data_IF_477631590482
#
_entry.id   IF_477631590482
#
_cell.length_a   1.000
_cell.length_b   1.000
_cell.length_c   1.000
_cell.angle_alpha   90.00
_cell.angle_beta   90.00
_cell.angle_gamma   90.00
#
_symmetry.space_group_name_H-M   'P 1'
#
loop_
_entity.id
_entity.type
_entity.pdbx_description
1 polymer ?
#
# COMPACT_ATOMS: atom_id res chain seq x y z
N UNK A 1 68.59 29.36 31.72
CA UNK A 1 68.62 28.76 33.02
C UNK A 1 68.75 27.13 32.90
N UNK A 2 69.52 26.58 33.60
CA UNK A 2 69.91 25.09 33.32
C UNK A 2 69.28 24.11 34.61
N UNK A 3 68.95 22.91 34.33
CA UNK A 3 68.58 22.39 35.36
C UNK A 3 68.64 22.10 36.44
N UNK A 4 70.33 22.17 37.08
CA UNK A 4 70.64 22.31 38.20
C UNK A 4 69.95 23.54 38.40
N UNK A 5 70.09 24.51 38.18
CA UNK A 5 69.61 25.90 38.43
C UNK A 5 67.94 25.60 38.85
N UNK A 6 67.14 25.07 38.30
CA UNK A 6 65.57 24.57 38.20
C UNK A 6 65.12 23.65 39.30
N UNK A 7 66.24 23.12 39.97
CA UNK A 7 66.09 22.32 40.88
C UNK A 7 66.34 22.69 42.03
N UNK A 8 67.59 23.76 42.36
CA UNK A 8 68.05 24.05 43.44
C UNK A 8 66.58 25.42 43.73
N UNK A 9 66.13 25.81 42.79
CA UNK A 9 64.95 26.57 42.67
C UNK A 9 63.88 26.33 43.64
N UNK A 10 63.73 25.04 42.81
CA UNK A 10 62.61 23.65 43.86
C UNK A 10 62.58 23.64 45.41
N UNK A 11 64.10 22.92 45.08
CA UNK A 11 64.19 22.83 46.68
C UNK A 11 63.98 23.88 48.00
N UNK A 12 64.57 25.17 47.45
CA UNK A 12 64.67 25.93 48.24
C UNK A 12 62.71 27.03 48.48
N UNK A 13 62.38 26.77 47.45
CA UNK A 13 60.55 27.33 47.47
C UNK A 13 59.92 25.96 47.79
N UNK A 14 60.13 24.85 48.51
CA UNK A 14 59.37 23.86 48.36
C UNK A 14 57.98 23.70 49.29
N UNK A 15 58.15 24.73 50.18
CA UNK A 15 57.66 25.44 51.30
C UNK A 15 56.36 26.15 50.72
N UNK A 16 56.56 26.79 49.96
CA UNK A 16 55.82 27.28 48.63
C UNK A 16 54.75 26.41 48.09
N UNK A 17 56.10 25.76 47.13
CA UNK A 17 54.91 24.72 46.32
C UNK A 17 54.31 23.83 46.89
N UNK A 18 54.27 23.30 48.20
CA UNK A 18 53.79 22.61 49.36
C UNK A 18 52.37 23.23 49.77
N UNK A 19 52.44 24.51 49.92
CA UNK A 19 51.43 25.39 50.29
C UNK A 19 50.45 25.67 49.20
N UNK A 20 51.26 26.13 48.05
CA UNK A 20 50.01 26.18 47.36
C UNK A 20 49.44 24.93 46.44
N UNK A 21 50.06 23.62 46.36
CA UNK A 21 49.35 22.69 46.04
C UNK A 21 48.62 22.42 47.25
N UNK A 22 48.68 22.57 48.62
CA UNK A 22 47.92 21.94 49.71
C UNK A 22 47.01 22.97 49.75
N UNK A 23 46.54 24.19 49.74
CA UNK A 23 45.57 25.28 49.22
C UNK A 23 44.78 24.41 47.81
N UNK A 24 45.54 24.18 47.21
CA UNK A 24 44.42 23.95 45.79
C UNK A 24 43.83 22.66 45.85
N UNK A 25 44.39 21.65 46.38
CA UNK A 25 43.80 20.52 46.70
C UNK A 25 42.59 20.42 48.08
N UNK A 26 42.79 21.53 49.05
CA UNK A 26 42.02 21.84 50.16
C UNK A 26 40.66 22.48 49.31
N UNK A 27 41.01 23.27 48.36
CA UNK A 27 39.69 24.06 47.84
C UNK A 27 39.11 23.14 46.82
N UNK A 28 39.94 22.20 46.11
CA UNK A 28 39.43 21.32 45.58
C UNK A 28 38.37 20.31 46.41
N UNK A 29 38.65 20.20 47.28
CA UNK A 29 37.70 19.12 48.03
C UNK A 29 36.97 19.78 49.13
N UNK A 30 36.81 21.14 49.21
CA UNK A 30 35.81 21.76 49.69
C UNK A 30 34.67 22.07 48.88
N UNK A 31 34.86 22.25 47.27
CA UNK A 31 34.31 22.54 45.95
C UNK A 31 33.74 21.30 45.66
N UNK A 32 34.26 20.16 45.70
CA UNK A 32 33.62 18.94 45.71
C UNK A 32 32.81 18.23 46.62
N UNK A 33 32.83 18.66 47.73
CA UNK A 33 31.95 18.23 49.31
C UNK A 33 30.40 19.09 48.89
N UNK A 34 30.77 20.65 48.47
CA UNK A 34 29.74 21.29 48.29
C UNK A 34 29.00 21.07 47.37
N UNK A 35 29.46 20.52 46.20
CA UNK A 35 28.66 20.18 44.60
C UNK A 35 28.06 19.41 44.72
N UNK A 36 26.33 19.38 44.50
CA UNK A 36 25.20 18.29 44.41
C UNK A 36 25.57 17.27 43.91
N UNK A 37 25.53 16.52 44.84
CA UNK A 37 25.43 15.23 44.45
C UNK A 37 24.71 14.71 43.27
N UNK A 38 24.88 14.32 42.30
CA UNK A 38 24.22 13.60 40.81
C UNK A 38 24.46 12.19 41.05
N UNK A 39 23.18 11.89 41.05
CA UNK A 39 22.84 9.90 40.67
C UNK A 39 22.71 9.63 39.39
N UNK A 40 22.83 8.44 38.75
CA UNK A 40 22.84 8.26 37.84
C UNK A 40 22.13 6.67 37.90
N UNK A 41 20.69 6.64 37.28
CA UNK A 41 20.00 5.35 36.87
C UNK A 41 19.77 4.79 35.28
N UNK A 42 19.94 3.79 35.58
CA UNK A 42 20.25 3.16 34.06
C UNK A 42 18.85 2.00 33.64
N UNK A 43 18.38 1.82 32.48
CA UNK A 43 17.44 0.69 32.50
C UNK A 43 17.67 0.28 30.84
N UNK A 44 17.84 -1.40 30.57
CA UNK A 44 18.22 -1.52 29.21
C UNK A 44 16.92 -1.73 28.36
N UNK A 45 16.50 -1.83 27.32
CA UNK A 45 15.45 -2.04 26.64
C UNK A 45 16.05 -2.93 25.41
N UNK A 46 15.60 -4.21 24.81
CA UNK A 46 15.87 -5.56 23.61
C UNK A 46 14.79 -4.68 22.98
N UNK A 47 15.65 -4.71 21.49
CA UNK A 47 14.65 -4.46 20.45
C UNK A 47 14.63 -5.35 19.89
N UNK A 48 13.32 -6.06 19.32
CA UNK A 48 12.91 -7.98 18.76
C UNK A 48 12.62 -6.75 17.60
N UNK A 49 13.24 -8.17 16.07
CA UNK A 49 12.47 -7.57 15.17
C UNK A 49 11.63 -8.50 14.32
N UNK A 50 10.31 -8.01 14.55
CA UNK A 50 9.20 -9.18 13.89
C UNK A 50 8.17 -8.26 13.23
N UNK A 51 8.66 -7.56 12.18
CA UNK A 51 8.01 -6.30 11.78
C UNK A 51 7.08 -7.06 10.46
N UNK A 52 5.88 -7.35 10.42
CA UNK A 52 5.60 -7.36 9.05
C UNK A 52 5.09 -5.99 8.62
N UNK A 53 5.24 -5.16 7.36
CA UNK A 53 4.91 -4.05 6.70
C UNK A 53 3.15 -4.25 6.70
N UNK A 54 2.17 -3.52 7.13
CA UNK A 54 0.86 -3.75 7.07
C UNK A 54 0.11 -3.47 5.75
N UNK A 55 0.79 -2.81 4.95
CA UNK A 55 0.55 -2.21 3.43
C UNK A 55 1.37 -3.51 2.26
N UNK A 56 2.33 -4.15 3.13
CA UNK A 56 2.43 -4.98 1.76
C UNK A 56 2.64 -6.60 2.38
N UNK A 57 2.22 -6.57 3.73
CA UNK A 57 2.45 -8.28 4.21
C UNK A 57 4.10 -8.89 4.19
N UNK A 58 5.01 -7.92 3.90
CA UNK A 58 5.89 -8.03 3.47
C UNK A 58 6.78 -8.44 5.18
N UNK A 59 7.80 -9.14 5.17
CA UNK A 59 8.61 -9.00 6.70
C UNK A 59 9.75 -8.63 6.61
N UNK A 60 9.74 -7.05 6.32
CA UNK A 60 11.31 -6.44 6.05
C UNK A 60 12.17 -6.84 7.47
N UNK A 61 13.66 -7.24 6.76
CA UNK A 61 14.41 -7.31 7.95
C UNK A 61 14.97 -5.85 8.06
N UNK A 62 14.45 -5.11 9.21
CA UNK A 62 14.68 -4.00 10.03
C UNK A 62 15.67 -3.75 10.00
N UNK A 63 17.18 -5.35 10.43
CA UNK A 63 18.13 -5.54 10.27
C UNK A 63 19.36 -5.26 9.75
N UNK A 64 18.75 -4.64 8.42
CA UNK A 64 19.70 -4.11 7.09
C UNK A 64 19.56 -3.03 6.69
N UNK A 65 18.99 -1.73 7.27
CA UNK A 65 18.85 -0.29 7.15
C UNK A 65 19.72 0.36 7.93
N UNK A 66 21.04 0.73 7.95
CA UNK A 66 22.02 1.42 8.22
C UNK A 66 20.83 2.59 9.07
N UNK A 67 20.81 2.95 9.74
CA UNK A 67 20.31 4.29 10.74
C UNK A 67 18.99 3.79 11.33
N UNK A 68 18.22 2.07 11.92
CA UNK A 68 17.16 2.02 12.37
C UNK A 68 17.20 2.10 13.80
N UNK A 69 18.50 1.66 14.49
CA UNK A 69 19.32 2.16 16.03
C UNK A 69 19.05 3.52 16.21
N UNK A 70 19.85 4.54 15.59
CA UNK A 70 19.63 6.39 15.49
C UNK A 70 18.76 6.62 15.84
N UNK A 71 17.68 5.92 14.96
CA UNK A 71 16.11 6.64 14.58
C UNK A 71 15.46 5.84 16.13
N UNK A 72 15.64 4.86 16.61
CA UNK A 72 14.82 4.68 17.85
C UNK A 72 15.45 5.60 18.91
N UNK A 73 16.49 5.72 18.96
CA UNK A 73 17.28 6.76 19.76
C UNK A 73 16.94 8.10 19.87
N UNK A 74 16.71 8.31 18.63
CA UNK A 74 16.25 9.94 18.10
C UNK A 74 14.17 9.75 18.79
N UNK A 75 13.42 8.53 18.71
CA UNK A 75 11.84 8.64 18.83
C UNK A 75 12.26 8.41 20.78
N UNK A 76 13.07 7.86 21.56
CA UNK A 76 13.06 7.67 22.91
C UNK A 76 13.19 9.01 23.49
N UNK A 77 14.26 9.67 23.02
CA UNK A 77 14.67 10.88 23.24
C UNK A 77 14.07 12.36 22.31
N UNK A 78 12.65 12.10 21.92
CA UNK A 78 11.54 12.68 21.52
C UNK A 78 11.09 13.33 22.74
N UNK A 79 10.52 14.65 22.29
CA UNK A 79 9.20 15.23 22.88
C UNK A 79 7.98 14.41 23.46
N UNK A 80 7.58 13.61 22.18
CA UNK A 80 6.29 12.53 22.51
C UNK A 80 6.38 11.67 23.70
N UNK A 81 7.44 11.09 23.73
CA UNK A 81 7.82 9.64 24.90
C UNK A 81 8.46 10.95 26.29
N UNK A 82 9.22 12.16 26.06
CA UNK A 82 9.19 13.14 27.42
C UNK A 82 7.97 13.16 27.76
N UNK A 83 6.67 13.70 26.92
CA UNK A 83 5.76 14.25 27.51
C UNK A 83 4.53 13.16 28.13
N UNK A 84 5.18 11.66 27.69
CA UNK A 84 3.70 10.96 28.53
C UNK A 84 4.68 10.38 29.49
N UNK A 85 6.17 10.76 30.05
CA UNK A 85 7.04 10.45 31.02
C UNK A 85 5.84 11.53 32.16
N UNK A 86 5.71 12.97 31.41
CA UNK A 86 5.84 13.81 32.60
C UNK A 86 4.13 13.54 33.16
N UNK A 87 3.08 13.10 31.87
CA UNK A 87 1.88 12.71 32.47
C UNK A 87 2.16 11.50 33.65
N UNK A 88 2.71 10.58 33.28
CA UNK A 88 2.82 8.75 33.93
C UNK A 88 3.32 9.27 35.14
N UNK A 89 4.10 10.31 35.47
CA UNK A 89 5.26 10.72 36.61
C UNK A 89 3.98 12.36 37.32
N UNK A 90 2.59 12.12 36.65
CA UNK A 90 2.48 13.51 37.27
C UNK A 90 2.58 14.64 37.39
N UNK A 91 4.01 15.29 36.79
CA UNK A 91 5.26 16.05 36.82
C UNK A 91 4.21 17.14 36.96
N UNK A 92 3.44 17.60 35.97
CA UNK A 92 2.32 18.77 36.32
C UNK A 92 2.07 19.16 37.37
N UNK A 93 1.71 18.20 38.65
CA UNK A 93 1.12 18.37 40.19
C UNK A 93 1.85 19.18 40.98
N UNK A 94 3.28 18.85 40.47
CA UNK A 94 4.09 19.40 41.52
C UNK A 94 4.51 21.01 42.02
N UNK A 95 4.05 21.75 42.85
CA UNK A 95 3.82 23.23 42.79
C UNK A 95 4.99 23.78 42.56
N UNK A 96 6.16 22.95 43.35
CA UNK A 96 7.64 23.27 43.36
C UNK A 96 8.04 23.55 42.07
N UNK A 97 7.67 22.61 41.07
CA UNK A 97 8.06 22.66 39.58
C UNK A 97 7.64 24.10 38.95
N UNK A 98 6.23 23.62 39.12
CA UNK A 98 4.73 25.44 38.86
C UNK A 98 5.58 26.60 39.19
N UNK A 99 6.09 27.13 40.20
CA UNK A 99 6.68 28.03 40.51
C UNK A 99 8.40 28.20 39.67
N UNK A 100 9.16 26.71 39.54
CA UNK A 100 10.11 27.45 38.82
C UNK A 100 9.86 27.52 37.53
N UNK A 101 8.82 27.24 36.97
CA UNK A 101 8.53 27.75 35.56
C UNK A 101 7.76 28.86 35.64
N UNK A 102 7.11 28.82 36.52
CA UNK A 102 6.73 30.81 36.27
C UNK A 102 8.46 31.71 36.61
N UNK A 103 9.10 31.41 37.39
CA UNK A 103 10.51 31.99 36.95
C UNK A 103 11.59 32.10 36.52
N UNK A 104 11.20 30.94 35.28
CA UNK A 104 12.12 30.94 34.29
C UNK A 104 11.57 31.32 32.82
N UNK A 105 10.58 31.32 32.55
CA UNK A 105 9.80 31.51 31.22
C UNK A 105 8.84 32.96 31.53
N UNK A 106 8.60 33.77 32.54
CA UNK A 106 7.32 34.30 33.05
C UNK A 106 6.06 33.80 32.85
N UNK A 107 6.19 32.71 33.12
CA UNK A 107 4.60 31.95 32.41
C UNK A 107 4.30 31.90 31.11
N UNK A 108 5.18 31.80 30.16
CA UNK A 108 4.55 32.02 28.68
C UNK A 108 5.02 30.48 28.46
N UNK A 109 4.24 30.08 27.84
CA UNK A 109 4.35 28.64 27.11
C UNK A 109 3.40 27.82 28.03
N UNK A 110 3.52 26.37 27.53
CA UNK A 110 2.95 25.12 28.09
C UNK A 110 4.05 24.58 28.91
N UNK A 111 3.66 24.59 29.92
CA UNK A 111 4.21 23.98 31.10
C UNK A 111 4.37 22.56 31.28
N UNK A 112 3.76 21.59 30.49
CA UNK A 112 3.67 20.31 30.53
C UNK A 112 4.56 20.13 29.41
N UNK A 113 4.76 21.02 28.00
CA UNK A 113 6.36 20.90 27.23
C UNK A 113 7.48 21.24 27.94
N UNK A 114 7.77 22.58 28.34
CA UNK A 114 8.75 22.95 29.15
C UNK A 114 9.22 21.92 30.16
N UNK A 115 8.25 20.86 31.00
CA UNK A 115 8.71 20.32 31.85
C UNK A 115 9.43 18.86 30.96
N UNK A 116 8.61 18.42 30.22
CA UNK A 116 9.25 17.22 28.90
C UNK A 116 10.80 17.87 28.51
N UNK A 117 10.99 18.91 28.03
CA UNK A 117 12.47 19.30 27.57
C UNK A 117 13.37 19.26 28.76
N UNK A 118 12.80 19.88 29.98
CA UNK A 118 13.81 19.27 31.42
C UNK A 118 14.30 18.02 31.85
N UNK A 119 13.06 17.54 30.99
CA UNK A 119 13.84 15.91 31.45
C UNK A 119 14.47 15.35 30.60
N UNK A 120 14.11 15.52 28.73
CA UNK A 120 15.22 15.37 27.63
C UNK A 120 16.78 16.23 28.04
N UNK A 121 16.64 17.15 28.33
CA UNK A 121 18.38 17.52 29.05
C UNK A 121 19.11 16.87 29.97
N UNK A 122 18.27 15.73 30.51
CA UNK A 122 19.27 15.20 31.38
C UNK A 122 18.88 13.92 31.15
N UNK A 123 18.44 13.29 29.93
CA UNK A 123 18.29 12.13 29.34
C UNK A 123 19.97 11.95 28.85
N UNK A 124 19.68 10.41 28.66
CA UNK A 124 21.02 10.23 27.88
C UNK A 124 20.59 8.73 27.23
N UNK A 125 20.39 8.51 26.29
CA UNK A 125 20.13 7.38 25.60
C UNK A 125 21.70 6.82 24.35
N UNK A 126 21.85 5.63 24.79
CA UNK A 126 22.95 4.94 24.32
C UNK A 126 22.95 3.76 23.73
N UNK A 127 23.28 2.95 22.58
CA UNK A 127 22.93 1.97 22.20
C UNK A 127 24.11 1.48 22.81
N UNK A 128 24.07 -0.07 22.95
CA UNK A 128 25.25 -1.15 23.65
C UNK A 128 25.56 -1.46 22.33
N UNK A 129 27.30 -1.57 22.27
CA UNK A 129 28.19 -2.35 21.16
C UNK A 129 27.14 -2.96 20.89
N UNK A 130 27.61 -3.67 19.06
CA UNK A 130 27.36 -4.71 18.45
C UNK A 130 25.69 -5.23 19.19
N UNK A 131 24.54 -4.69 19.31
CA UNK A 131 23.94 -5.12 19.88
C UNK A 131 22.59 -4.18 20.21
N UNK A 132 21.41 -5.03 19.79
CA UNK A 132 19.81 -4.44 19.51
C UNK A 132 19.50 -3.93 21.37
N UNK A 133 20.25 -3.56 21.84
CA UNK A 133 19.81 -3.45 23.57
C UNK A 133 20.26 -1.61 23.40
N UNK A 134 19.12 -1.12 23.96
CA UNK A 134 19.40 0.49 24.07
C UNK A 134 19.63 0.64 25.30
N UNK A 135 20.29 1.58 26.28
CA UNK A 135 20.62 2.24 27.48
C UNK A 135 19.96 2.77 27.75
N UNK A 136 18.94 3.35 28.35
CA UNK A 136 18.02 4.42 28.64
C UNK A 136 19.03 5.41 30.27
N UNK A 137 19.65 6.44 29.97
CA UNK A 137 19.93 6.52 31.47
C UNK A 137 19.20 7.70 31.89
N UNK A 138 19.15 7.99 32.89
CA UNK A 138 18.53 9.41 33.36
C UNK A 138 19.24 9.76 34.67
N UNK A 139 20.08 11.08 34.52
CA UNK A 139 20.73 11.53 35.79
C UNK A 139 20.45 12.55 36.85
N UNK A 140 20.06 12.78 37.82
CA UNK A 140 18.92 13.52 38.75
C UNK A 140 20.00 13.57 39.81
N UNK A 141 19.32 14.80 40.94
CA UNK A 141 19.97 14.54 42.43
C UNK A 141 19.23 13.71 43.42
N UNK A 142 17.84 13.19 42.87
CA UNK A 142 17.57 12.09 43.64
C UNK A 142 17.85 10.79 43.08
N UNK A 143 17.96 10.06 43.56
CA UNK A 143 18.35 8.48 43.61
C UNK A 143 17.02 7.67 42.86
N UNK A 144 15.81 8.15 44.01
CA UNK A 144 14.49 7.23 43.32
C UNK A 144 13.73 8.25 42.15
N UNK A 145 13.67 9.01 42.19
CA UNK A 145 13.55 9.62 40.98
C UNK A 145 14.20 9.48 40.03
N UNK A 146 15.52 9.47 40.11
CA UNK A 146 16.01 9.00 38.41
C UNK A 146 15.65 7.50 38.28
N UNK A 147 15.79 6.05 39.23
CA UNK A 147 15.31 5.10 38.58
C UNK A 147 13.90 5.62 38.19
N UNK A 148 13.56 6.32 38.90
CA UNK A 148 11.27 6.32 38.20
C UNK A 148 11.26 6.86 37.02
N UNK A 149 12.41 8.03 36.70
CA UNK A 149 12.06 8.42 35.28
C UNK A 149 12.80 7.88 34.22
N UNK A 150 13.79 7.19 34.71
CA UNK A 150 14.64 6.24 33.48
C UNK A 150 13.23 4.73 33.15
N UNK A 151 12.51 4.04 34.06
CA UNK A 151 11.94 3.08 33.86
C UNK A 151 10.34 3.61 33.43
N UNK A 152 10.17 5.05 33.49
CA UNK A 152 8.98 5.43 32.71
C UNK A 152 9.05 6.00 31.11
N UNK A 153 10.42 6.23 31.22
CA UNK A 153 11.10 6.45 29.40
C UNK A 153 11.36 5.49 28.97
N UNK A 154 11.11 4.23 29.61
CA UNK A 154 11.22 3.24 28.71
C UNK A 154 9.58 2.62 28.68
N UNK A 155 8.62 2.64 29.42
CA UNK A 155 7.61 2.30 29.63
C UNK A 155 6.72 3.35 28.32
N UNK A 156 7.02 4.64 28.44
CA UNK A 156 6.44 5.33 26.99
C UNK A 156 6.95 5.89 26.14
N UNK A 157 8.35 4.96 25.61
CA UNK A 157 8.64 4.50 24.30
C UNK A 157 7.73 3.75 23.91
N UNK A 158 7.80 2.36 24.60
CA UNK A 158 7.20 1.42 24.03
C UNK A 158 5.47 1.46 23.94
N UNK A 159 4.71 2.61 24.77
CA UNK A 159 3.94 3.06 24.14
C UNK A 159 3.76 3.87 22.62
N UNK A 160 4.68 4.85 22.74
CA UNK A 160 5.22 5.34 21.39
C UNK A 160 5.11 4.70 20.30
N UNK A 161 5.85 3.61 20.63
CA UNK A 161 6.19 2.73 19.57
C UNK A 161 5.00 1.87 18.76
N UNK A 162 3.88 1.60 19.72
CA UNK A 162 2.90 0.89 19.53
C UNK A 162 2.08 1.86 18.89
N UNK A 163 2.13 3.22 19.38
CA UNK A 163 1.08 3.79 19.01
C UNK A 163 1.38 4.14 17.57
N UNK A 164 2.82 4.35 17.19
CA UNK A 164 3.37 4.79 15.94
C UNK A 164 3.06 3.75 14.86
N UNK A 165 3.25 2.57 15.23
CA UNK A 165 2.68 1.08 14.79
C UNK A 165 1.29 1.14 13.86
N UNK A 166 0.20 1.07 14.75
CA UNK A 166 -1.16 1.16 15.64
C UNK A 166 -2.02 2.13 14.49
N UNK A 167 -1.26 3.36 14.99
CA UNK A 167 -2.20 4.51 14.09
C UNK A 167 -1.89 4.69 12.46
N UNK A 168 -1.49 4.31 11.35
CA UNK A 168 -1.75 4.46 10.34
C UNK A 168 -2.25 3.02 9.45
N UNK A 169 -2.17 2.15 10.93
CA UNK A 169 -3.44 0.68 10.30
C UNK A 169 -4.26 0.84 10.92
N UNK A 170 -5.10 1.67 11.89
CA UNK A 170 -6.11 2.82 12.48
C UNK A 170 -6.85 3.47 11.38
N UNK A 171 -6.39 4.49 10.79
CA UNK A 171 -6.40 5.05 9.73
C UNK A 171 -6.96 4.16 8.46
N UNK A 172 -5.81 3.53 7.81
CA UNK A 172 -6.05 2.01 6.81
C UNK A 172 -7.18 1.52 6.76
N UNK A 173 -7.57 0.53 8.75
CA UNK A 173 -9.01 0.11 8.78
C UNK A 173 -10.12 1.10 8.38
N UNK A 174 -10.11 2.58 8.68
CA UNK A 174 -11.47 3.31 8.50
C UNK A 174 -11.74 3.55 7.32
N UNK A 175 -10.54 3.87 6.19
CA UNK A 175 -10.70 3.66 5.04
C UNK A 175 -11.17 2.19 4.69
N UNK A 176 -10.57 1.41 4.71
CA UNK A 176 -11.07 -0.06 3.80
C UNK A 176 -12.61 -0.05 4.56
N UNK A 177 -12.71 -0.33 5.61
CA UNK A 177 -14.15 -0.31 6.16
C UNK A 177 -15.20 0.38 5.31
N UNK A 178 -15.06 1.98 5.03
CA UNK A 178 -15.59 2.38 4.75
C UNK A 178 -15.75 2.02 2.56
N UNK A 179 -15.13 1.65 1.99
CA UNK A 179 -14.44 1.30 0.78
C UNK A 179 -15.39 -0.49 0.71
N UNK A 180 -15.55 -1.06 1.85
CA UNK A 180 -15.77 -2.52 2.06
C UNK A 180 -17.77 -2.03 1.71
N UNK A 181 -18.15 -1.17 2.75
CA UNK A 181 -19.62 -0.76 2.76
C UNK A 181 -19.62 0.06 0.83
N UNK A 182 -18.91 0.95 0.55
CA UNK A 182 -19.18 1.15 -0.67
C UNK A 182 -19.32 0.08 -2.04
N UNK A 183 -18.25 -0.58 -1.60
CA UNK A 183 -17.98 -1.58 -2.88
C UNK A 183 -19.32 -2.54 -2.76
N UNK A 184 -19.67 -3.11 -1.49
CA UNK A 184 -20.82 -3.68 -1.37
C UNK A 184 -22.31 -3.39 -1.83
N UNK A 185 -22.15 -2.13 -1.64
CA UNK A 185 -24.05 -1.57 -1.58
C UNK A 185 -23.84 -1.21 -3.71
N UNK A 186 -22.72 -1.30 -4.14
CA UNK A 186 -22.53 -1.23 -5.79
C UNK A 186 -22.75 -2.92 -6.32
N UNK A 187 -22.24 -3.79 -5.49
CA UNK A 187 -22.24 -5.34 -5.75
C UNK A 187 -24.02 -5.48 -5.77
N UNK A 188 -24.48 -5.10 -4.92
CA UNK A 188 -25.76 -5.15 -4.49
C UNK A 188 -27.06 -4.53 -5.64
N UNK A 189 -26.46 -3.29 -5.80
CA UNK A 189 -26.88 -2.70 -7.11
C UNK A 189 -26.77 -3.34 -8.48
N UNK A 190 -25.78 -3.92 -8.68
CA UNK A 190 -25.34 -4.36 -9.75
C UNK A 190 -26.58 -5.50 -10.16
N UNK A 191 -26.27 -6.62 -9.09
CA UNK A 191 -27.21 -7.56 -8.41
C UNK A 191 -28.63 -7.31 -8.73
N UNK A 192 -29.22 -6.65 -8.31
CA UNK A 192 -30.76 -6.04 -8.67
C UNK A 192 -30.81 -5.53 -10.05
N UNK A 193 -29.86 -4.39 -10.45
CA UNK A 193 -30.30 -4.41 -12.10
C UNK A 193 -30.28 -5.75 -12.85
N UNK A 194 -29.39 -6.50 -13.01
CA UNK A 194 -28.95 -7.93 -13.31
C UNK A 194 -30.96 -8.74 -13.23
N UNK A 195 -31.01 -8.62 -11.51
CA UNK A 195 -32.59 -9.45 -12.36
C UNK A 195 -33.65 -8.91 -12.35
N UNK A 196 -33.85 -7.59 -11.62
CA UNK A 196 -34.67 -6.65 -12.50
C UNK A 196 -35.04 -6.94 -13.94
N UNK A 197 -33.51 -6.71 -14.57
CA UNK A 197 -33.68 -7.17 -16.09
C UNK A 197 -33.89 -8.34 -16.70
N UNK A 198 -33.98 -9.39 -15.87
CA UNK A 198 -33.90 -11.00 -16.08
C UNK A 198 -35.78 -10.60 -15.80
N UNK A 199 -35.70 -10.35 -14.69
CA UNK A 199 -38.06 -10.37 -14.45
C UNK A 199 -38.40 -9.72 -15.41
N UNK A 200 -38.17 -8.38 -15.76
CA UNK A 200 -38.72 -7.57 -16.46
C UNK A 200 -38.95 -8.49 -18.40
N UNK A 201 -37.71 -9.12 -18.51
CA UNK A 201 -37.57 -9.47 -20.02
C UNK A 201 -38.00 -11.28 -20.05
N UNK A 202 -38.37 -11.97 -18.87
CA UNK A 202 -38.56 -12.84 -18.59
C UNK A 202 -37.65 -13.77 -19.05
N UNK A 203 -36.70 -13.76 -18.41
CA UNK A 203 -35.27 -14.15 -18.63
C UNK A 203 -35.35 -15.42 -17.41
N UNK A 204 -35.72 -16.71 -17.55
CA UNK A 204 -35.70 -17.56 -16.66
C UNK A 204 -34.34 -18.24 -17.03
N UNK A 205 -33.88 -19.08 -16.69
CA UNK A 205 -32.39 -19.59 -16.75
C UNK A 205 -32.36 -21.14 -17.82
N UNK A 206 -33.66 -21.29 -18.43
CA UNK A 206 -33.50 -21.89 -19.47
C UNK A 206 -32.92 -21.41 -20.79
N UNK A 207 -31.95 -21.58 -21.18
CA UNK A 207 -31.24 -21.02 -22.25
C UNK A 207 -31.39 -20.95 -23.51
N UNK A 208 -32.71 -22.50 -24.02
CA UNK A 208 -33.23 -23.35 -24.87
C UNK A 208 -34.02 -22.58 -25.80
N UNK A 209 -34.69 -21.56 -25.13
CA UNK A 209 -35.59 -20.42 -26.11
C UNK A 209 -35.06 -19.85 -27.14
N UNK A 210 -33.90 -19.37 -26.77
CA UNK A 210 -33.06 -18.39 -28.38
C UNK A 210 -32.90 -19.29 -29.55
N UNK A 211 -32.31 -20.47 -28.91
CA UNK A 211 -32.02 -21.63 -30.19
C UNK A 211 -32.84 -22.25 -30.55
N UNK A 212 -34.59 -22.96 -29.79
CA UNK A 212 -35.58 -22.67 -30.81
C UNK A 212 -35.74 -21.82 -31.71
N UNK A 213 -35.98 -20.61 -31.28
CA UNK A 213 -36.51 -19.75 -32.38
C UNK A 213 -35.23 -19.62 -33.73
N UNK A 214 -33.51 -19.93 -33.27
CA UNK A 214 -33.00 -19.30 -34.20
C UNK A 214 -33.28 -20.87 -35.01
N UNK A 215 -33.01 -21.71 -34.73
CA UNK A 215 -33.84 -22.90 -35.45
C UNK A 215 -34.77 -22.99 -36.25
N UNK A 216 -36.11 -22.55 -35.63
CA UNK A 216 -37.23 -22.02 -36.17
C UNK A 216 -37.05 -21.22 -37.88
N UNK A 217 -35.97 -19.98 -37.65
CA UNK A 217 -35.56 -19.30 -38.37
C UNK A 217 -34.93 -20.09 -39.98
N UNK A 218 -33.99 -21.03 -39.51
CA UNK A 218 -33.22 -21.75 -40.10
C UNK A 218 -34.02 -22.65 -41.46
N UNK A 219 -35.01 -23.37 -40.66
CA UNK A 219 -36.29 -23.93 -41.23
C UNK A 219 -36.75 -23.33 -42.23
N UNK A 220 -37.68 -21.91 -41.63
CA UNK A 220 -38.18 -21.05 -42.92
C UNK A 220 -37.51 -20.47 -43.94
N UNK A 221 -35.96 -20.04 -43.60
CA UNK A 221 -35.41 -20.22 -44.78
C UNK A 221 -34.98 -21.25 -45.85
N UNK A 222 -34.75 -22.38 -45.31
CA UNK A 222 -34.85 -23.77 -45.94
C UNK A 222 -36.39 -23.67 -46.79
N UNK A 223 -37.33 -23.60 -46.05
CA UNK A 223 -38.13 -23.89 -46.98
C UNK A 223 -38.96 -22.52 -47.83
N UNK A 224 -38.32 -20.90 -47.71
CA UNK A 224 -38.19 -19.75 -48.24
C UNK A 224 -37.08 -20.18 -50.04
N UNK A 225 -36.32 -21.18 -49.68
CA UNK A 225 -35.35 -21.45 -50.73
C UNK A 225 -35.95 -22.17 -51.67
N UNK A 226 -36.83 -23.26 -50.91
CA UNK A 226 -37.60 -24.50 -51.87
C UNK A 226 -38.48 -23.79 -52.45
N UNK A 227 -39.36 -22.97 -52.30
CA UNK A 227 -40.71 -22.15 -52.16
C UNK A 227 -39.95 -21.08 -53.93
N UNK A 228 -38.89 -20.45 -53.14
CA UNK A 228 -38.52 -19.83 -54.96
C UNK A 228 -37.80 -20.35 -55.76
N UNK A 229 -37.06 -21.51 -55.89
CA UNK A 229 -37.42 -22.47 -56.92
C UNK A 229 -38.41 -22.60 -57.39
N UNK A 230 -39.32 -23.31 -56.81
CA UNK A 230 -40.60 -23.24 -57.16
C UNK A 230 -41.22 -22.08 -57.85
N UNK A 231 -40.89 -21.08 -57.11
CA UNK A 231 -42.23 -19.95 -58.05
C UNK A 231 -41.11 -19.21 -59.41
N UNK A 232 -39.89 -19.78 -59.34
CA UNK A 232 -38.69 -19.46 -60.54
C UNK A 232 -39.21 -20.47 -61.84
N UNK A 233 -39.51 -21.39 -61.46
CA UNK A 233 -40.17 -22.57 -62.45
C UNK A 233 -41.50 -22.48 -62.97
N UNK A 234 -42.33 -22.45 -61.98
CA UNK A 234 -43.73 -21.66 -62.25
C UNK A 234 -44.14 -20.72 -63.35
N UNK A 235 -43.56 -19.66 -62.80
CA UNK A 235 -43.05 -18.46 -63.53
C UNK A 235 -43.12 -18.51 -65.07
N UNK A 236 -41.52 -19.30 -64.67
CA UNK A 236 -41.03 -19.66 -66.35
C UNK A 236 -41.94 -20.46 -67.71
N UNK A 237 -42.75 -21.54 -66.53
CA UNK A 237 -43.43 -22.20 -67.50
C UNK A 237 -45.33 -21.35 -67.62
N UNK A 238 -45.59 -20.32 -66.26
CA UNK A 238 -46.32 -19.11 -67.45
C UNK A 238 -45.88 -18.16 -68.12
N UNK A 239 -44.37 -18.06 -68.11
CA UNK A 239 -44.23 -17.01 -69.26
C UNK A 239 -44.46 -17.61 -70.64
N UNK A 240 -43.79 -19.18 -70.47
CA UNK A 240 -44.23 -20.10 -72.54
C UNK A 240 -45.55 -19.63 -72.18
N UNK A 241 -46.85 -20.02 -71.97
CA UNK A 241 -48.40 -20.40 -72.09
C UNK A 241 -48.76 -18.69 -72.46
N UNK A 242 -48.34 -17.98 -71.92
CA UNK A 242 -48.84 -16.27 -72.03
C UNK A 242 -48.57 -16.06 -73.11
N UNK A 243 -47.29 -16.16 -74.22
CA UNK A 243 -46.79 -15.71 -75.30
C UNK A 243 -47.47 -16.25 -76.55
N UNK A 244 -47.28 -16.20 -78.05
CA UNK A 244 -47.97 -16.33 -78.72
C UNK A 244 -47.28 -18.28 -78.86
N UNK A 245 -46.56 -18.31 -78.34
CA UNK A 245 -46.27 -20.03 -78.36
C UNK A 245 -47.30 -21.03 -77.59
N UNK A 246 -48.29 -20.72 -77.08
CA UNK A 246 -49.27 -20.94 -76.01
C UNK A 246 -49.12 -22.78 -76.13
N UNK A 247 -49.59 -23.11 -77.73
CA UNK A 247 -49.72 -24.04 -78.34
C UNK A 247 -48.28 -25.08 -78.20
N UNK A 248 -47.51 -24.76 -77.90
CA UNK A 248 -46.15 -25.34 -77.74
C UNK A 248 -45.34 -25.42 -76.15
N UNK A 249 -45.79 -25.01 -75.27
CA UNK A 249 -45.40 -25.28 -74.05
C UNK A 249 -45.78 -26.82 -73.86
N UNK A 250 -44.80 -27.15 -72.93
CA UNK A 250 -44.48 -28.69 -72.80
C UNK A 250 -45.98 -28.93 -71.77
N UNK A 251 -46.42 -28.08 -71.20
CA UNK A 251 -47.63 -28.55 -70.29
C UNK A 251 -48.71 -28.72 -71.11
N UNK A 252 -49.07 -27.93 -72.44
CA UNK A 252 -50.09 -28.04 -73.22
C UNK A 252 -49.75 -29.22 -74.48
N UNK A 253 -48.37 -29.58 -74.54
CA UNK A 253 -48.13 -30.49 -75.62
C UNK A 253 -48.42 -31.50 -74.97
N UNK A 254 -47.91 -31.69 -73.56
CA UNK A 254 -48.29 -33.29 -72.89
C UNK A 254 -50.02 -33.47 -72.68
N UNK A 255 -50.51 -32.63 -72.76
CA UNK A 255 -51.45 -32.87 -72.58
C UNK A 255 -52.62 -33.97 -73.66
N UNK A 256 -53.23 -34.99 -73.03
CA UNK A 256 -53.76 -36.26 -74.09
C UNK A 256 -55.14 -35.62 -74.87
N UNK A 257 -55.62 -34.90 -74.08
CA UNK A 257 -57.15 -34.41 -74.47
C UNK A 257 -56.50 -33.26 -75.72
N UNK A 258 -55.67 -32.45 -76.05
CA UNK A 258 -54.92 -31.57 -76.46
C UNK A 258 -54.68 -32.13 -77.72
N UNK A 259 -53.67 -33.07 -77.34
CA UNK A 259 -53.07 -34.29 -78.53
C UNK A 259 -54.07 -34.74 -79.19
N UNK A 260 -55.08 -35.53 -78.71
CA UNK A 260 -56.28 -36.10 -79.22
C UNK A 260 -57.14 -35.31 -80.27
N UNK A 261 -57.34 -33.81 -79.32
CA UNK A 261 -57.86 -32.85 -80.48
C UNK A 261 -57.22 -32.24 -81.75
N UNK A 262 -55.76 -32.33 -81.28
CA UNK A 262 -54.84 -31.93 -82.52
C UNK A 262 -55.23 -33.15 -83.51
N UNK A 263 -55.03 -34.37 -82.91
CA UNK A 263 -54.84 -35.72 -84.28
C UNK A 263 -56.24 -35.64 -84.74
N UNK A 264 -57.31 -35.21 -84.34
CA UNK A 264 -58.42 -35.16 -84.86
C UNK A 264 -58.74 -34.35 -85.86
N UNK A 265 -58.05 -32.93 -85.21
CA UNK A 265 -58.68 -31.91 -86.34
C UNK A 265 -57.24 -32.30 -87.47
N UNK A 266 -56.45 -32.24 -87.51
CA UNK A 266 -55.40 -32.79 -88.59
C UNK A 266 -56.18 -34.10 -89.24
N UNK A 267 -56.81 -34.91 -89.03
CA UNK A 267 -57.81 -35.81 -89.82
C UNK A 267 -59.03 -35.18 -90.67
N UNK A 268 -59.71 -34.30 -89.66
CA UNK A 268 -60.62 -33.51 -90.30
C UNK A 268 -60.13 -32.40 -91.34
N UNK A 269 -58.96 -31.82 -91.32
CA UNK A 269 -58.47 -30.76 -92.28
C UNK A 269 -57.87 -31.73 -93.69
N UNK A 270 -57.59 -32.76 -93.57
CA UNK A 270 -57.16 -33.40 -94.75
C UNK A 270 -58.27 -34.08 -95.44
N UNK A 271 -59.51 -34.75 -94.62
CA UNK A 271 -60.72 -35.09 -95.20
C UNK A 271 -61.30 -33.33 -95.96
N UNK A 272 -61.23 -32.34 -95.05
CA UNK A 272 -61.32 -30.99 -96.07
C UNK A 272 -60.55 -30.68 -96.93
N UNK A 273 -59.43 -30.48 -97.23
CA UNK A 273 -58.51 -30.64 -98.18
C UNK A 273 -58.88 -31.58 -99.40
N UNK A 274 -59.08 -32.91 -99.39
CA UNK A 274 -59.65 -33.66 -100.51
C UNK A 274 -60.79 -33.24 -100.94
N UNK A 275 -61.95 -32.59 -100.17
CA UNK A 275 -63.20 -32.38 -100.55
C UNK A 275 -63.11 -31.24 -101.46
N UNK A 276 -62.01 -30.10 -100.79
CA UNK A 276 -61.47 -29.24 -101.63
C UNK A 276 -61.13 -29.43 -102.93
N UNK A 277 -60.68 -30.32 -103.12
CA UNK A 277 -59.88 -30.64 -105.03
C UNK A 277 -61.34 -30.78 -105.34
N UNK A 278 -62.29 -31.59 -105.03
CA UNK A 278 -63.24 -32.41 -106.06
C UNK A 278 -64.68 -31.66 -106.25
N UNK A 279 -65.09 -30.99 -105.34
CA UNK A 279 -66.03 -30.07 -104.86
C UNK A 279 -65.87 -28.71 -104.78
N UNK A 280 -67.46 -27.66 -105.42
CA UNK A 280 -66.93 -26.25 -104.94
C UNK A 280 -67.51 -25.90 -103.69
N UNK A 281 -67.35 -24.68 -103.36
CA UNK A 281 -67.27 -24.38 -101.82
C UNK A 281 -68.46 -24.04 -101.17
N UNK A 282 -69.48 -24.04 -102.06
CA UNK A 282 -71.34 -24.07 -101.94
C UNK A 282 -71.87 -25.53 -101.66
N UNK A 283 -70.97 -26.39 -101.29
CA UNK A 283 -71.49 -27.90 -102.25
C UNK A 283 -71.39 -28.23 -100.30
N UNK A 284 -72.94 -29.19 -100.08
CA UNK A 284 -73.25 -29.47 -98.90
C UNK A 284 -72.16 -29.81 -97.79
N UNK A 285 -71.55 -31.01 -98.65
CA UNK A 285 -70.30 -31.92 -97.78
C UNK A 285 -69.53 -30.94 -97.58
N UNK A 286 -69.28 -30.26 -98.36
CA UNK A 286 -67.52 -28.91 -98.35
C UNK A 286 -67.82 -28.29 -97.10
N UNK A 287 -69.31 -28.05 -96.62
CA UNK A 287 -69.45 -26.88 -95.74
C UNK A 287 -70.10 -27.84 -94.51
N UNK A 288 -70.00 -28.64 -94.92
CA UNK A 288 -70.10 -30.04 -93.49
C UNK A 288 -68.95 -29.74 -93.09
N UNK A 289 -68.03 -30.50 -93.88
CA UNK A 289 -66.30 -30.88 -93.41
C UNK A 289 -65.36 -29.49 -93.32
N UNK A 290 -65.84 -28.08 -93.71
CA UNK A 290 -65.57 -26.98 -92.80
C UNK A 290 -66.19 -26.74 -91.76
N UNK A 291 -67.27 -26.95 -91.51
CA UNK A 291 -67.91 -26.45 -90.10
C UNK A 291 -67.03 -27.28 -89.12
N UNK A 292 -66.61 -28.67 -89.39
CA UNK A 292 -66.12 -29.34 -88.73
C UNK A 292 -64.69 -29.15 -88.11
N UNK A 293 -63.88 -28.97 -89.19
CA UNK A 293 -63.00 -28.19 -88.94
C UNK A 293 -62.57 -26.90 -87.90
N UNK A 294 -63.40 -25.90 -87.91
CA UNK A 294 -63.99 -24.71 -87.27
C UNK A 294 -64.33 -25.09 -85.95
N UNK A 295 -65.22 -26.25 -85.72
CA UNK A 295 -65.82 -26.73 -84.38
C UNK A 295 -64.27 -27.48 -83.89
N UNK A 296 -63.53 -28.18 -84.21
CA UNK A 296 -62.29 -28.67 -83.76
C UNK A 296 -61.07 -27.83 -83.43
N UNK A 297 -61.23 -26.66 -84.31
CA UNK A 297 -60.05 -25.59 -84.12
C UNK A 297 -60.72 -24.80 -82.73
N UNK A 298 -62.27 -24.33 -82.47
CA UNK A 298 -62.38 -23.34 -81.86
C UNK A 298 -62.23 -24.42 -80.30
N UNK A 299 -62.82 -26.16 -80.14
CA UNK A 299 -62.16 -26.41 -78.82
C UNK A 299 -61.18 -26.81 -78.72
N UNK A 300 -60.49 -27.32 -79.87
CA UNK A 300 -58.63 -26.79 -79.58
C UNK A 300 -57.91 -25.75 -78.62
N UNK A 301 -58.93 -24.59 -79.47
CA UNK A 301 -58.39 -23.22 -78.76
C UNK A 301 -58.83 -22.98 -77.34
N UNK A 302 -60.03 -23.48 -77.28
CA UNK A 302 -60.62 -23.29 -75.65
C UNK A 302 -59.41 -24.47 -74.67
N UNK A 303 -59.24 -25.20 -75.07
CA UNK A 303 -58.78 -26.48 -74.07
C UNK A 303 -57.27 -26.10 -73.99
N UNK A 304 -56.85 -25.31 -74.59
CA UNK A 304 -55.35 -23.99 -74.67
C UNK A 304 -55.50 -23.49 -73.51
N UNK A 305 -56.68 -23.00 -73.95
CA UNK A 305 -56.89 -21.71 -73.38
C UNK A 305 -56.87 -21.94 -71.52
N UNK A 306 -57.91 -23.66 -71.42
CA UNK A 306 -57.75 -23.76 -70.22
C UNK A 306 -56.38 -24.12 -69.57
N UNK A 307 -55.92 -24.91 -70.64
CA UNK A 307 -54.29 -25.52 -69.83
C UNK A 307 -53.19 -24.11 -69.28
N UNK A 308 -53.40 -23.64 -70.64
CA UNK A 308 -52.52 -22.38 -70.29
C UNK A 308 -52.82 -21.23 -69.00
N UNK A 309 -54.89 -21.13 -68.50
CA UNK A 309 -55.09 -20.67 -67.16
C UNK A 309 -54.77 -21.88 -66.32
N UNK A 310 -54.74 -22.79 -66.22
CA UNK A 310 -53.94 -23.72 -64.86
C UNK A 310 -52.22 -23.71 -64.94
N UNK A 311 -51.54 -23.43 -65.60
CA UNK A 311 -50.63 -22.99 -65.10
C UNK A 311 -50.30 -21.43 -64.89
N UNK A 312 -50.83 -20.61 -65.11
CA UNK A 312 -50.79 -19.19 -64.79
C UNK A 312 -51.28 -19.64 -63.45
N UNK A 313 -52.56 -19.99 -62.90
CA UNK A 313 -53.16 -20.11 -61.72
C UNK A 313 -52.01 -20.97 -60.71
N UNK A 314 -51.50 -21.91 -61.05
CA UNK A 314 -50.72 -22.61 -60.43
C UNK A 314 -49.61 -21.83 -60.03
N UNK A 315 -48.72 -20.72 -60.84
CA UNK A 315 -47.91 -19.79 -61.10
C UNK A 315 -47.81 -19.16 -59.84
N UNK A 316 -49.54 -18.01 -59.65
CA UNK A 316 -49.75 -17.39 -58.98
C UNK A 316 -49.66 -18.21 -57.33
N UNK A 317 -50.41 -19.42 -57.08
CA UNK A 317 -50.05 -20.01 -56.27
C UNK A 317 -48.73 -20.02 -55.51
N UNK A 318 -47.75 -20.52 -55.94
CA UNK A 318 -46.30 -20.60 -56.03
C UNK A 318 -45.96 -19.16 -55.37
N UNK A 319 -45.89 -17.64 -56.08
CA UNK A 319 -45.91 -16.65 -55.98
C UNK A 319 -46.45 -16.29 -54.48
N UNK A 320 -48.14 -16.43 -54.49
CA UNK A 320 -48.44 -15.99 -52.95
C UNK A 320 -48.07 -17.12 -51.92
N UNK A 321 -47.47 -18.25 -52.07
CA UNK A 321 -46.47 -18.84 -50.98
C UNK A 321 -45.00 -18.60 -50.92
N UNK A 322 -44.45 -18.06 -51.59
CA UNK A 322 -43.06 -17.39 -51.59
C UNK A 322 -43.44 -15.96 -50.77
N UNK A 323 -44.30 -15.29 -51.61
CA UNK A 323 -44.34 -14.09 -50.38
C UNK A 323 -44.95 -14.28 -49.07
N UNK A 324 -45.46 -15.05 -48.96
CA UNK A 324 -46.09 -15.72 -47.08
C UNK A 324 -44.82 -15.82 -46.27
N UNK A 325 -43.99 -16.88 -46.89
CA UNK A 325 -42.99 -17.91 -46.22
C UNK A 325 -41.47 -16.25 -46.22
N UNK A 326 -41.58 -15.47 -47.26
CA UNK A 326 -40.76 -14.29 -47.00
C UNK A 326 -40.97 -13.19 -45.68
N UNK A 327 -42.58 -12.86 -45.60
CA UNK A 327 -42.95 -12.60 -44.83
C UNK A 327 -42.49 -13.01 -43.17
N UNK A 328 -42.94 -14.24 -43.18
CA UNK A 328 -42.91 -15.18 -41.99
C UNK A 328 -41.18 -15.37 -41.86
N UNK A 329 -39.97 -15.01 -42.48
CA UNK A 329 -38.77 -15.55 -42.70
C UNK A 329 -38.46 -13.91 -41.86
N UNK A 330 -38.57 -12.59 -42.16
CA UNK A 330 -38.94 -11.39 -41.98
C UNK A 330 -39.46 -11.65 -40.93
N UNK A 331 -40.84 -11.68 -40.31
CA UNK A 331 -40.77 -11.38 -38.79
C UNK A 331 -40.02 -12.63 -37.88
N UNK A 332 -39.39 -13.56 -38.17
CA UNK A 332 -39.09 -14.61 -37.40
C UNK A 332 -37.81 -13.98 -37.46
N UNK A 333 -37.00 -13.15 -38.16
CA UNK A 333 -35.43 -12.05 -37.95
C UNK A 333 -35.49 -11.31 -37.11
N UNK A 334 -36.65 -10.81 -37.33
CA UNK A 334 -36.89 -9.56 -36.19
C UNK A 334 -37.43 -9.97 -34.51
N UNK A 335 -37.51 -10.83 -34.35
CA UNK A 335 -38.36 -11.45 -33.24
C UNK A 335 -36.70 -11.99 -32.43
N UNK A 336 -35.70 -12.84 -33.63
CA UNK A 336 -34.28 -13.20 -32.94
C UNK A 336 -33.37 -12.28 -32.57
N UNK A 337 -33.36 -10.92 -33.58
CA UNK A 337 -32.56 -10.07 -33.53
C UNK A 337 -33.26 -8.93 -31.78
N UNK A 338 -34.33 -9.35 -31.77
CA UNK A 338 -34.83 -8.53 -30.49
C UNK A 338 -34.37 -9.64 -29.18
N UNK A 339 -34.36 -10.90 -29.48
CA UNK A 339 -34.22 -11.61 -28.31
C UNK A 339 -32.11 -11.76 -28.49
N UNK A 340 -31.68 -11.22 -29.49
CA UNK A 340 -30.13 -11.24 -29.30
C UNK A 340 -29.80 -10.08 -28.73
N UNK A 341 -30.68 -8.88 -29.14
CA UNK A 341 -30.25 -7.48 -27.89
C UNK A 341 -30.70 -7.77 -26.34
N UNK A 342 -31.37 -8.77 -26.23
CA UNK A 342 -31.54 -9.07 -25.06
C UNK A 342 -30.92 -9.50 -24.14
N UNK A 343 -29.79 -10.59 -24.57
CA UNK A 343 -29.07 -11.52 -24.35
C UNK A 343 -27.92 -10.64 -24.26
N UNK A 344 -27.30 -9.47 -25.19
CA UNK A 344 -26.62 -8.86 -25.21
C UNK A 344 -26.05 -7.51 -24.05
N UNK A 345 -27.10 -7.22 -23.93
CA UNK A 345 -27.80 -6.38 -22.42
C UNK A 345 -27.78 -7.22 -21.34
N UNK A 346 -27.96 -8.50 -21.14
CA UNK A 346 -27.85 -9.01 -20.06
C UNK A 346 -26.43 -9.47 -19.59
N UNK A 347 -25.75 -9.82 -20.90
CA UNK A 347 -24.24 -10.16 -21.07
C UNK A 347 -23.46 -9.23 -20.04
N UNK A 348 -23.70 -7.78 -20.82
CA UNK A 348 -22.90 -6.43 -20.02
C UNK A 348 -23.57 -6.34 -18.72
N UNK A 349 -24.69 -6.80 -18.18
CA UNK A 349 -25.16 -6.46 -16.30
C UNK A 349 -24.54 -7.60 -16.04
N UNK A 350 -24.22 -9.04 -16.57
CA UNK A 350 -23.64 -9.72 -15.93
C UNK A 350 -22.06 -9.30 -15.79
N UNK A 351 -21.34 -9.01 -16.81
CA UNK A 351 -20.32 -8.25 -16.68
C UNK A 351 -19.89 -7.54 -15.34
N UNK A 352 -20.93 -6.74 -15.06
CA UNK A 352 -20.95 -5.53 -14.48
C UNK A 352 -21.10 -5.99 -13.00
N UNK A 353 -21.75 -7.39 -12.55
CA UNK A 353 -21.68 -7.96 -11.78
C UNK A 353 -20.81 -8.44 -11.22
N UNK A 354 -20.16 -9.33 -12.34
CA UNK A 354 -18.64 -9.99 -11.61
C UNK A 354 -17.49 -8.91 -11.36
N UNK A 355 -17.65 -8.02 -12.14
CA UNK A 355 -17.05 -6.58 -11.39
C UNK A 355 -17.07 -6.04 -10.47
N UNK A 356 -18.25 -5.95 -9.98
CA UNK A 356 -18.38 -5.74 -8.92
C UNK A 356 -18.18 -6.83 -7.48
N UNK A 357 -18.43 -7.95 -7.99
CA UNK A 357 -18.04 -8.85 -7.04
C UNK A 357 -16.83 -9.19 -6.32
N UNK A 358 -16.13 -8.71 -7.85
CA UNK A 358 -14.44 -9.16 -7.51
C UNK A 358 -13.51 -7.76 -6.66
N UNK A 359 -14.24 -6.65 -7.07
CA UNK A 359 -13.63 -5.21 -6.34
C UNK A 359 -14.24 -5.64 -4.94
N UNK A 360 -15.27 -5.84 -4.65
CA UNK A 360 -15.93 -6.32 -3.04
C UNK A 360 -14.97 -7.23 -2.51
N UNK A 361 -14.76 -8.71 -2.93
CA UNK A 361 -13.82 -9.53 -2.53
C UNK A 361 -12.35 -9.06 -2.18
N UNK A 362 -11.72 -8.32 -3.44
CA UNK A 362 -10.63 -7.72 -3.06
C UNK A 362 -10.62 -6.98 -1.67
N UNK A 363 -11.51 -5.66 -1.70
CA UNK A 363 -11.55 -4.85 -0.85
C UNK A 363 -11.76 -5.63 0.81
N UNK A 364 -12.37 -6.21 0.52
CA UNK A 364 -12.76 -7.13 1.74
C UNK A 364 -11.59 -8.01 2.31
N UNK A 365 -11.00 -9.28 1.55
CA UNK A 365 -9.91 -9.73 1.89
C UNK A 365 -8.60 -8.72 2.76
N UNK A 366 -8.59 -7.54 2.21
CA UNK A 366 -7.85 -6.47 2.13
C UNK A 366 -8.14 -5.65 3.32
N UNK A 367 -9.17 -6.00 3.91
CA UNK A 367 -9.97 -4.98 4.79
C UNK A 367 -9.85 -5.87 6.23
N UNK A 368 -9.92 -7.45 5.74
CA UNK A 368 -9.81 -8.26 6.70
C UNK A 368 -8.07 -8.51 7.06
N UNK A 369 -7.41 -8.30 6.16
CA UNK A 369 -5.52 -8.29 6.48
C UNK A 369 -5.48 -7.18 7.63
N UNK A 370 -6.19 -5.90 6.97
CA UNK A 370 -5.62 -4.79 7.94
C UNK A 370 -6.22 -5.14 9.49
N UNK A 371 -7.40 -5.53 9.86
CA UNK A 371 -7.89 -5.44 10.76
C UNK A 371 -7.08 -6.81 11.22
N UNK A 372 -6.67 -7.56 10.84
CA UNK A 372 -5.54 -8.74 11.66
C UNK A 372 -4.39 -7.85 12.35
N UNK A 373 -3.62 -7.26 11.30
CA UNK A 373 -2.86 -6.22 11.89
C UNK A 373 -2.63 -5.36 12.90
N UNK A 374 -3.98 -4.56 13.15
CA UNK A 374 -4.32 -4.18 14.22
C UNK A 374 -4.62 -4.70 15.34
N UNK A 375 -5.02 -6.53 15.50
CA UNK A 375 -5.38 -7.00 16.77
C UNK A 375 -3.64 -7.96 16.71
N UNK A 376 -2.85 -7.62 16.07
CA UNK A 376 -1.85 -9.02 16.13
C UNK A 376 -0.98 -7.23 17.27
N UNK A 377 -1.19 -6.18 18.02
CA UNK A 377 0.17 -5.68 18.60
C UNK A 377 0.15 -6.54 19.72
N UNK A 378 1.64 -6.98 19.06
CA UNK A 378 2.66 -7.40 20.11
C UNK A 378 3.88 -6.25 19.82
N UNK A 379 3.86 -5.59 21.42
CA UNK A 379 5.53 -4.49 21.78
C UNK A 379 6.37 -5.34 21.13
N UNK A 380 6.96 -4.62 20.00
CA UNK A 380 8.67 -5.13 19.55
C UNK A 380 9.84 -5.23 20.41
N UNK A 381 9.09 -4.26 21.20
CA UNK A 381 10.30 -4.07 22.06
C UNK A 381 9.93 -4.70 23.52
N UNK A 382 11.21 -5.07 24.16
CA UNK A 382 11.32 -6.35 25.72
C UNK A 382 12.12 -5.36 26.89
N UNK A 383 11.61 -4.74 27.87
CA UNK A 383 12.49 -4.89 29.54
C UNK A 383 13.36 -5.43 29.47
N UNK A 384 14.33 -5.36 29.22
CA UNK A 384 15.42 -6.37 29.68
C UNK A 384 16.23 -5.65 30.98
N UNK A 385 16.53 -5.06 31.21
CA UNK A 385 16.54 -4.40 33.10
C UNK A 385 15.71 -3.52 33.42
N UNK A 386 15.24 -3.90 34.52
CA UNK A 386 14.34 -2.06 35.58
C UNK A 386 15.76 -1.49 35.58
N UNK A 387 15.87 0.09 35.70
CA UNK A 387 16.55 0.85 36.42
C UNK A 387 16.12 0.83 38.30
N UNK A 388 16.68 0.42 38.92
CA UNK A 388 17.27 0.66 40.90
C UNK A 388 17.91 2.30 41.02
N UNK A 389 17.21 2.60 42.06
CA UNK A 389 18.27 3.83 42.96
C UNK A 389 19.53 3.21 43.12
N UNK A 390 19.86 4.39 42.42
CA UNK A 390 21.87 3.70 42.78
C UNK A 390 22.01 3.95 44.16
N UNK A 391 23.40 3.28 44.45
CA UNK A 391 23.65 3.32 46.01
C UNK A 391 24.75 4.52 46.34
N UNK A 392 25.43 4.50 45.37
CA UNK A 392 26.46 5.55 44.89
C UNK A 392 26.34 7.05 44.28
N UNK A 393 26.74 7.82 44.81
CA UNK A 393 26.98 8.84 43.51
C UNK A 393 27.56 8.99 42.73
N UNK A 394 27.06 9.31 41.13
CA UNK A 394 27.97 9.58 39.78
C UNK A 394 29.05 10.56 39.98
N UNK A 395 28.24 11.85 40.33
CA UNK A 395 29.45 12.62 40.21
C UNK A 395 29.25 13.51 42.02
N UNK A 396 30.23 14.21 42.34
CA UNK A 396 31.35 14.60 41.80
C UNK A 396 32.26 13.43 42.01
N UNK A 397 33.17 12.85 41.35
CA UNK A 397 34.62 11.84 41.84
C UNK A 397 35.38 12.69 42.58
N UNK A 398 35.06 12.04 43.72
CA UNK A 398 36.35 12.87 44.15
C UNK A 398 37.41 12.60 44.41
N UNK A 399 37.37 11.42 44.52
CA UNK A 399 38.87 10.79 44.48
C UNK A 399 39.76 11.26 42.78
N UNK A 400 39.13 11.49 41.69
CA UNK A 400 39.49 11.66 40.52
C UNK A 400 40.19 13.54 40.49
N UNK A 401 38.79 13.75 40.95
CA UNK A 401 39.16 15.75 41.41
C UNK A 401 40.77 15.65 42.60
N UNK A 402 40.65 14.92 43.44
CA UNK A 402 41.56 15.32 43.96
C UNK A 402 43.24 14.51 43.63
N UNK A 403 43.20 13.48 42.74
CA UNK A 403 44.33 13.55 41.57
C UNK A 403 44.65 14.05 40.25
N UNK A 404 43.58 14.98 39.90
CA UNK A 404 44.01 16.18 38.85
C UNK A 404 43.80 17.76 39.95
N UNK A 405 43.77 18.02 40.92
CA UNK A 405 44.11 18.80 41.29
C UNK A 405 45.25 18.81 42.39
N UNK A 406 46.17 17.46 42.42
CA UNK A 406 47.52 17.36 42.73
C UNK A 406 48.04 17.88 41.46
N UNK A 407 48.15 17.21 40.10
CA UNK A 407 48.76 17.75 39.24
C UNK A 407 49.04 19.29 39.00
N UNK A 408 47.31 20.20 38.92
CA UNK A 408 47.19 20.98 38.73
C UNK A 408 47.70 21.83 39.93
N UNK A 409 47.80 21.86 41.01
CA UNK A 409 48.08 22.19 42.37
C UNK A 409 49.82 22.15 42.36
N UNK A 410 50.39 21.10 41.68
CA UNK A 410 51.93 20.93 41.18
C UNK A 410 52.21 22.09 40.76
N UNK A 411 51.79 21.74 39.28
CA UNK A 411 51.81 23.16 38.32
C UNK A 411 51.61 24.49 38.86
N UNK A 412 50.59 25.19 39.40
CA UNK A 412 50.90 26.05 39.62
C UNK A 412 51.82 26.01 40.85
N UNK A 413 52.19 25.81 41.59
CA UNK A 413 53.03 25.76 42.57
C UNK A 413 54.29 25.79 42.39
N UNK A 414 54.80 25.36 41.22
CA UNK A 414 56.08 25.27 40.29
C UNK A 414 56.10 27.09 39.75
N UNK A 415 54.40 26.72 39.08
CA UNK A 415 54.68 28.58 38.22
C UNK A 415 55.15 29.55 38.98
N UNK A 416 54.33 29.56 40.02
CA UNK A 416 54.40 30.69 41.61
C UNK A 416 55.91 30.40 42.21
N UNK A 417 56.64 29.31 42.03
CA UNK A 417 57.95 29.62 42.71
C UNK A 417 58.55 29.93 41.67
N UNK A 418 58.35 29.74 40.38
CA UNK A 418 59.49 30.58 39.35
C UNK A 418 59.45 32.09 39.18
N UNK A 419 58.02 32.60 38.77
CA UNK A 419 57.65 33.74 39.27
C UNK A 419 58.31 34.31 40.11
N UNK A 420 58.11 34.12 41.49
CA UNK A 420 58.63 34.70 42.51
C UNK A 420 60.12 34.95 42.56
N UNK A 421 60.82 33.82 42.14
CA UNK A 421 62.36 33.69 41.88
C UNK A 421 62.43 34.72 40.94
N UNK A 422 61.84 34.96 39.38
CA UNK A 422 61.95 35.52 38.47
C UNK A 422 62.29 37.49 38.88
N UNK A 423 61.19 37.54 40.01
CA UNK A 423 60.44 38.65 40.46
C UNK A 423 62.01 39.25 41.89
N UNK A 424 62.10 38.25 42.29
CA UNK A 424 63.22 38.29 43.61
C UNK A 424 64.57 37.21 43.40
N UNK A 425 65.39 37.70 42.71
CA UNK A 425 66.66 36.83 42.37
C UNK A 425 67.74 36.85 43.47
N UNK A 426 67.28 35.42 44.07
CA UNK A 426 68.78 35.39 45.08
C UNK A 426 69.90 34.72 44.44
N UNK A 427 71.05 35.11 44.39
CA UNK A 427 72.34 34.22 44.40
C UNK A 427 72.20 33.08 45.13
N UNK A 428 71.81 31.28 44.42
CA UNK A 428 71.75 30.44 45.46
C UNK A 428 72.91 29.27 44.85
N UNK A 429 73.45 29.58 43.75
CA UNK A 429 74.78 28.54 43.75
C UNK A 429 76.04 29.38 42.91
N UNK A 430 77.32 28.89 43.20
CA UNK A 430 78.31 29.08 42.48
C UNK A 430 78.28 30.03 41.32
N UNK A 431 77.40 29.33 40.30
CA UNK A 431 77.17 29.42 38.91
C UNK A 431 76.44 31.02 38.50
N UNK A 432 75.65 30.83 39.97
CA UNK A 432 74.62 32.58 39.71
C UNK A 432 75.92 33.28 39.88
N UNK A 433 76.70 33.39 40.93
CA UNK A 433 78.07 34.24 41.10
C UNK A 433 78.90 34.23 40.03
N UNK A 434 79.33 33.49 39.00
CA UNK A 434 80.11 33.37 37.69
C UNK A 434 79.13 34.17 36.51
N UNK A 435 77.92 33.93 36.81
CA UNK A 435 77.13 34.81 35.97
C UNK A 435 76.72 35.75 35.68
N UNK A 436 76.62 36.35 37.16
CA UNK A 436 75.89 37.77 37.67
C UNK A 436 77.43 38.96 38.20
N UNK A 437 78.56 38.22 38.12
CA UNK A 437 79.68 39.03 38.39
C UNK A 437 80.71 38.99 38.05
N UNK A 438 80.72 37.80 36.99
CA UNK A 438 81.99 37.80 35.96
C UNK A 438 83.32 37.18 36.50
N UNK A 439 83.40 37.36 37.58
CA UNK A 439 84.76 36.72 38.27
C UNK A 439 84.71 35.05 38.61
N UNK A 440 85.88 34.34 38.39
CA UNK A 440 86.01 32.86 38.91
C UNK A 440 85.63 33.03 40.45
N UNK A 441 84.94 31.70 40.74
CA UNK A 441 84.65 31.52 42.20
C UNK A 441 85.77 30.92 42.48
N UNK A 442 86.48 31.16 43.75
CA UNK A 442 88.20 30.58 43.92
C UNK A 442 87.77 29.90 44.95
N UNK A 443 86.81 29.51 45.59
CA UNK A 443 86.24 28.06 46.70
C UNK A 443 84.87 28.60 47.03
N UNK A 444 84.40 27.51 47.56
CA UNK A 444 83.04 27.12 47.91
C UNK A 444 82.78 27.16 49.68
N UNK A 445 82.85 27.94 50.91
CA UNK A 445 82.42 27.42 52.02
C UNK A 445 81.24 26.90 52.35
N UNK A 446 80.63 26.01 52.42
CA UNK A 446 79.66 24.82 53.11
C UNK A 446 79.71 25.11 54.05
N UNK A 447 78.73 25.12 54.22
CA UNK A 447 78.11 25.37 56.29
C UNK A 447 77.41 23.64 56.20
N UNK A 448 78.46 23.17 57.37
CA UNK A 448 77.99 21.51 57.99
C UNK A 448 76.65 21.52 58.26
N UNK A 449 75.98 20.89 57.65
CA UNK A 449 74.30 20.53 57.96
C UNK A 449 74.34 20.31 59.22
N UNK A 450 73.33 21.01 60.28
CA UNK A 450 73.24 20.73 61.32
C UNK A 450 72.05 19.65 61.54
N UNK A 451 72.31 18.83 62.62
CA UNK A 451 71.78 17.45 62.51
C UNK A 451 69.77 18.08 63.50
N UNK A 452 69.17 17.43 62.08
CA UNK A 452 68.16 17.75 62.42
C UNK A 452 67.62 16.70 63.69
N UNK A 453 67.03 17.56 64.80
CA UNK A 453 66.75 17.54 66.25
C UNK A 453 65.32 16.47 65.86
N UNK A 454 65.32 15.38 65.97
CA UNK A 454 63.56 14.48 66.05
C UNK A 454 63.10 15.01 67.19
N UNK A 455 61.94 15.45 66.94
CA UNK A 455 60.77 15.66 67.68
C UNK A 455 59.75 14.61 68.11
N UNK A 456 60.43 13.51 69.26
CA UNK A 456 59.71 12.72 69.97
C UNK A 456 58.18 13.47 70.33
N UNK A 457 56.85 13.06 69.78
CA UNK A 457 55.99 13.33 70.39
C UNK A 457 55.38 12.35 70.81
N UNK A 458 54.84 12.30 72.27
CA UNK A 458 54.09 11.52 72.72
C UNK A 458 54.50 9.48 73.67
N UNK A 459 54.88 10.03 74.41
CA UNK A 459 54.35 8.74 75.47
C UNK A 459 54.08 9.15 77.08
N UNK A 460 53.35 8.67 77.53
CA UNK A 460 52.81 8.78 79.13
C UNK A 460 51.03 9.23 78.82
N UNK A 461 50.55 8.82 79.71
CA UNK A 461 50.64 7.95 80.80
C UNK A 461 49.03 7.04 80.96
N UNK A 462 48.86 6.11 81.02
CA UNK A 462 47.73 5.12 82.89
C UNK A 462 46.81 5.69 82.48
N UNK A 463 45.56 4.57 82.81
CA UNK A 463 45.60 3.40 83.59
C UNK A 463 44.72 3.30 84.94
N UNK A 464 43.52 3.18 84.87
CA UNK A 464 43.21 2.33 86.11
C UNK A 464 41.55 2.03 85.64
N UNK A 465 41.39 0.45 85.81
CA UNK A 465 40.33 -0.48 86.91
C UNK A 465 38.97 0.08 86.51
N UNK A 466 38.19 -1.10 86.46
CA UNK A 466 37.95 -2.39 87.11
C UNK A 466 36.54 -2.63 86.80
N UNK A 467 36.36 -4.30 87.06
CA UNK A 467 35.03 -5.15 87.39
C UNK A 467 35.44 -6.51 85.86
#
# INVERSE_FOLDING_TARGET
MNFAQLFLILQARKSLILKVLGTVVLLTLIVSLIMPKTYKASTSLVLNFKGTDALTGLALPAQLTPGYIPTQVDIISSQAVALKVVDALKLTQSAEARQLFESQTDGVGDFRVWMAQLLMKKLDVVPARDSNVLEITYKNADPAFAAAVANAFATAYQQVSIDLKVAPSQQANSYFSAEVKRRREAYDEAQRKMSKYQEENGIVATDNHFDVETTHLNDLSTQLAQAQTQTMEATSRRGQVQGTGAGESPDVTNNNLIQNLKASLGASESKLAQLSQRLGTRHPDYLAAKADVDNLRAELNRQISVAASAVSNNASVFIKREAELRAAVAAQKAKVLELNRKRDELSVLQRELDSAQDAYKVISQRATQVNMDVSAVQSDIGVLTVAYPPTAAWAPKIPLNIVLSLFVGTFLGVAAALVLELTNRRVRSVVDIQGLAGVPVLGEIKRANAPVRKRRFWQRKTAAAGA
#
